data_IF_930340864675
#
_entry.id   IF_930340864675
#
_cell.length_a   1.000
_cell.length_b   1.000
_cell.length_c   1.000
_cell.angle_alpha   90.00
_cell.angle_beta   90.00
_cell.angle_gamma   90.00
#
_symmetry.space_group_name_H-M   'P 1'
#
loop_
_entity.id
_entity.type
_entity.pdbx_description
1 polymer ?
#
# COMPACT_ATOMS: atom_id res chain seq x y z
N UNK A 1 22.23 -15.63 -8.06
CA UNK A 1 20.51 -15.99 -8.62
C UNK A 1 20.41 -14.08 -8.71
N UNK A 2 19.50 -14.38 -10.04
CA UNK A 2 18.93 -12.86 -10.82
C UNK A 2 17.98 -12.24 -10.14
N UNK A 3 18.41 -10.92 -9.46
CA UNK A 3 17.72 -10.31 -9.33
C UNK A 3 16.64 -9.90 -10.54
N UNK A 4 15.73 -10.14 -9.55
CA UNK A 4 14.03 -9.81 -10.20
C UNK A 4 13.94 -8.74 -10.42
N UNK A 5 14.38 -7.96 -10.89
CA UNK A 5 14.28 -6.04 -10.95
C UNK A 5 13.03 -5.61 -11.64
N UNK A 6 12.40 -5.48 -10.96
CA UNK A 6 10.96 -4.48 -11.19
C UNK A 6 10.51 -4.65 -12.62
N UNK A 7 10.16 -5.86 -12.94
CA UNK A 7 9.35 -6.01 -14.16
C UNK A 7 8.55 -4.78 -14.42
N UNK A 8 9.14 -4.20 -15.63
CA UNK A 8 8.36 -2.99 -16.82
C UNK A 8 6.78 -3.34 -16.70
N UNK A 9 6.42 -4.33 -16.01
CA UNK A 9 5.43 -4.59 -16.06
C UNK A 9 3.99 -3.71 -15.63
N UNK A 10 3.39 -2.96 -16.57
CA UNK A 10 2.85 -1.69 -15.98
C UNK A 10 1.37 -2.23 -15.23
N UNK A 11 0.92 -1.85 -14.38
CA UNK A 11 -0.29 -1.42 -13.62
C UNK A 11 -1.08 -0.72 -14.81
N UNK A 12 -1.87 -0.91 -15.11
CA UNK A 12 -2.96 0.23 -16.04
C UNK A 12 -3.76 1.29 -15.43
N UNK A 13 -2.80 1.79 -14.87
CA UNK A 13 -3.09 3.50 -14.69
C UNK A 13 -3.36 4.19 -16.27
N UNK A 14 -4.81 4.62 -15.84
CA UNK A 14 -5.01 5.41 -17.43
C UNK A 14 -4.63 6.47 -17.73
N UNK A 15 -3.89 7.21 -18.90
CA UNK A 15 -3.27 7.91 -18.84
C UNK A 15 -2.16 7.61 -18.75
N UNK A 16 -1.16 6.51 -18.49
CA UNK A 16 0.21 6.39 -18.48
C UNK A 16 1.51 7.30 -17.79
N UNK A 17 0.33 7.59 -16.84
CA UNK A 17 1.75 9.02 -16.18
C UNK A 17 3.11 8.98 -16.16
N UNK A 18 3.26 7.47 -16.05
CA UNK A 18 4.87 7.01 -15.87
C UNK A 18 5.36 6.62 -17.58
N UNK A 19 5.02 6.78 -18.61
CA UNK A 19 5.47 6.60 -19.98
C UNK A 19 5.90 8.20 -20.47
N UNK A 20 7.12 8.05 -20.78
CA UNK A 20 7.75 9.28 -21.79
C UNK A 20 8.19 8.52 -22.85
N UNK A 21 7.60 9.66 -24.29
CA UNK A 21 8.24 8.63 -25.62
C UNK A 21 7.96 7.20 -25.83
N UNK A 22 6.31 6.50 -24.95
CA UNK A 22 5.79 5.44 -25.00
C UNK A 22 7.20 4.38 -23.70
N UNK A 23 8.08 4.74 -23.63
CA UNK A 23 8.86 3.99 -22.03
C UNK A 23 8.64 4.51 -21.20
N UNK A 24 8.32 3.39 -20.11
CA UNK A 24 7.85 3.32 -18.95
C UNK A 24 9.05 3.93 -18.15
N UNK A 25 9.12 4.75 -17.12
CA UNK A 25 9.81 5.26 -16.20
C UNK A 25 9.80 4.95 -15.37
N UNK A 26 10.32 4.92 -13.97
CA UNK A 26 10.31 5.51 -12.23
C UNK A 26 9.72 6.91 -12.37
N UNK A 27 8.93 7.12 -11.27
CA UNK A 27 8.64 8.16 -10.80
C UNK A 27 10.29 9.21 -10.71
N UNK A 28 10.81 8.39 -10.15
CA UNK A 28 12.07 9.56 -9.90
C UNK A 28 12.80 9.96 -11.06
N UNK A 29 13.14 9.17 -12.06
CA UNK A 29 13.22 9.24 -13.43
C UNK A 29 12.63 10.53 -14.40
N UNK A 30 11.44 10.92 -14.34
CA UNK A 30 10.17 11.51 -14.98
C UNK A 30 10.86 13.19 -14.53
N UNK A 31 10.00 13.38 -15.60
CA UNK A 31 10.60 14.83 -15.92
C UNK A 31 9.49 15.66 -14.69
N UNK A 32 9.95 17.06 -14.67
CA UNK A 32 9.83 17.38 -13.37
C UNK A 32 8.24 17.98 -13.54
N UNK A 33 7.53 18.07 -14.56
CA UNK A 33 5.99 18.76 -15.07
C UNK A 33 5.39 17.59 -14.63
N UNK A 34 5.80 15.97 -15.26
CA UNK A 34 5.37 14.64 -14.67
C UNK A 34 5.43 14.06 -13.79
N UNK A 35 6.42 14.84 -12.61
CA UNK A 35 6.62 14.33 -11.04
C UNK A 35 5.54 15.12 -10.74
N UNK A 36 5.04 16.65 -10.66
CA UNK A 36 4.35 17.53 -9.96
C UNK A 36 2.91 16.61 -10.42
N UNK A 37 2.33 16.74 -11.31
CA UNK A 37 1.76 15.79 -12.46
C UNK A 37 1.04 14.44 -11.73
N UNK A 38 1.66 13.93 -11.01
CA UNK A 38 1.48 12.44 -10.51
C UNK A 38 1.21 12.76 -9.13
N UNK A 39 2.03 13.50 -8.06
CA UNK A 39 2.39 14.22 -6.81
C UNK A 39 0.14 14.48 -6.66
N UNK A 40 -0.11 15.23 -7.93
CA UNK A 40 -1.40 16.21 -8.00
C UNK A 40 -2.23 14.69 -8.07
N UNK A 41 -1.71 14.07 -8.72
CA UNK A 41 -3.00 12.34 -9.08
C UNK A 41 -2.79 12.05 -7.63
N UNK A 42 -1.85 11.83 -6.65
CA UNK A 42 -1.62 10.94 -5.79
C UNK A 42 -2.60 11.62 -4.51
N UNK A 43 -2.59 12.82 -4.31
CA UNK A 43 -3.54 13.26 -4.13
C UNK A 43 -5.50 13.55 -3.75
N UNK A 44 -5.51 13.61 -5.51
CA UNK A 44 -6.89 13.25 -6.22
C UNK A 44 -7.51 11.65 -5.76
N UNK A 45 -6.38 10.82 -5.55
CA UNK A 45 -6.87 9.30 -5.48
C UNK A 45 -7.14 9.35 -3.71
N UNK A 46 -5.64 9.86 -2.92
CA UNK A 46 -6.20 9.40 -1.76
C UNK A 46 -7.70 10.58 -1.10
N UNK A 47 -7.43 11.26 -1.43
CA UNK A 47 -9.04 11.96 -1.31
C UNK A 47 -10.04 10.82 -1.91
N UNK A 48 -10.07 10.31 -3.24
CA UNK A 48 -11.33 9.38 -3.38
C UNK A 48 -11.10 8.00 -2.23
N UNK A 49 -9.86 7.97 -1.68
CA UNK A 49 -9.75 6.92 -1.28
C UNK A 49 -10.38 6.74 -0.05
N UNK A 50 -10.01 7.62 0.97
CA UNK A 50 -10.84 8.44 1.58
C UNK A 50 -12.17 8.02 1.78
N UNK A 51 -12.56 8.72 0.77
CA UNK A 51 -13.91 8.98 0.80
C UNK A 51 -14.75 7.47 0.83
N UNK A 52 -14.13 6.80 0.05
CA UNK A 52 -14.56 5.14 -0.01
C UNK A 52 -14.28 4.17 1.23
N UNK A 53 -13.28 4.52 2.03
CA UNK A 53 -13.15 3.89 3.29
C UNK A 53 -12.90 4.39 4.66
N UNK A 54 -13.42 5.88 4.72
CA UNK A 54 -13.46 5.84 6.16
C UNK A 54 -14.35 5.19 7.20
N UNK A 55 -15.70 4.89 6.71
CA UNK A 55 -16.47 3.51 7.62
C UNK A 55 -16.41 2.13 6.67
N UNK A 56 -15.49 1.82 6.33
CA UNK A 56 -15.16 0.62 5.82
C UNK A 56 -13.60 -0.16 7.23
N UNK A 57 -13.79 -1.45 7.25
CA UNK A 57 -12.57 -2.01 7.94
C UNK A 57 -12.65 -3.44 7.34
N UNK A 58 -11.38 -4.23 7.36
CA UNK A 58 -10.99 -5.23 7.06
C UNK A 58 -10.82 -6.17 8.26
N UNK A 59 -11.35 -7.74 8.43
CA UNK A 59 -10.63 -8.52 9.01
C UNK A 59 -10.25 -9.35 8.73
N UNK A 60 -9.07 -9.49 10.13
CA UNK A 60 -7.89 -10.70 9.30
C UNK A 60 -7.48 -11.22 10.51
N UNK A 61 -6.69 -12.65 10.45
CA UNK A 61 -6.08 -13.10 11.13
C UNK A 61 -4.87 -13.00 11.31
N UNK A 62 -4.18 -12.88 12.21
CA UNK A 62 -2.86 -12.10 12.69
C UNK A 62 -1.98 -12.84 14.23
N UNK A 63 -1.24 -13.74 14.56
CA UNK A 63 -0.44 -14.35 15.66
C UNK A 63 -1.69 -15.53 16.22
N UNK A 64 -2.98 -15.58 15.50
CA UNK A 64 -3.87 -16.39 16.02
C UNK A 64 -5.30 -15.91 16.44
N UNK A 65 -5.22 -14.18 16.23
CA UNK A 65 -5.86 -13.27 16.71
C UNK A 65 -6.52 -13.02 15.64
N UNK A 66 -7.81 -12.83 15.69
CA UNK A 66 -8.64 -11.81 14.60
C UNK A 66 -8.54 -10.21 14.76
N UNK A 67 -8.19 -9.79 14.14
CA UNK A 67 -7.92 -8.16 14.44
C UNK A 67 -8.74 -7.64 13.25
N UNK A 68 -9.27 -6.59 13.31
CA UNK A 68 -10.27 -5.30 12.70
C UNK A 68 -9.33 -4.33 11.97
N UNK A 69 -8.86 -4.37 11.14
CA UNK A 69 -8.02 -3.31 10.36
C UNK A 69 -8.96 -2.27 9.62
N UNK A 70 -9.03 -0.87 10.11
CA UNK A 70 -9.79 0.25 9.71
C UNK A 70 -8.47 1.14 9.47
N UNK A 71 -9.32 2.55 8.25
CA UNK A 71 -8.56 3.38 7.47
C UNK A 71 -8.91 4.66 8.25
N UNK A 72 -8.09 5.43 8.66
CA UNK A 72 -7.67 6.70 9.05
C UNK A 72 -7.17 7.70 7.58
N UNK A 73 -6.91 8.86 7.75
CA UNK A 73 -6.61 9.82 6.55
C UNK A 73 -5.74 9.96 6.29
N UNK A 74 -4.65 9.67 7.25
CA UNK A 74 -3.21 9.91 7.02
C UNK A 74 -2.22 8.48 6.63
N UNK A 75 -2.78 7.26 6.90
CA UNK A 75 -2.73 5.94 6.35
C UNK A 75 -3.19 5.96 4.92
N UNK A 76 -4.39 6.17 4.59
CA UNK A 76 -4.90 6.49 3.50
C UNK A 76 -3.84 7.03 2.21
N UNK A 77 -3.06 8.43 3.12
CA UNK A 77 -2.63 9.26 2.08
C UNK A 77 -1.28 8.67 1.76
N UNK A 78 -0.92 7.94 3.15
CA UNK A 78 0.25 7.34 2.67
C UNK A 78 0.55 6.30 1.74
N UNK A 79 -0.46 5.30 2.02
CA UNK A 79 -0.86 4.40 0.87
C UNK A 79 -0.96 5.32 -0.72
N UNK A 80 -1.71 6.42 -0.46
CA UNK A 80 -1.85 6.38 -2.15
C UNK A 80 -0.35 7.21 -2.52
N UNK A 81 0.50 8.04 -1.59
CA UNK A 81 1.86 8.26 -1.81
C UNK A 81 2.72 6.72 -2.07
N UNK A 82 3.00 6.31 -1.71
CA UNK A 82 3.42 4.79 -1.75
C UNK A 82 3.41 4.14 -2.73
N UNK A 83 1.92 3.53 -3.61
CA UNK A 83 1.54 3.34 -4.36
C UNK A 83 2.35 4.34 -5.37
N UNK A 84 1.35 5.25 -5.59
CA UNK A 84 2.05 6.03 -6.95
C UNK A 84 3.52 6.46 -7.05
N UNK A 85 3.87 7.03 -5.72
CA UNK A 85 5.49 7.69 -6.01
C UNK A 85 6.33 6.48 -5.66
N UNK A 86 6.39 5.83 -4.54
CA UNK A 86 7.54 5.44 -4.77
C UNK A 86 7.69 3.64 -5.11
N UNK A 87 6.26 3.62 -5.53
CA UNK A 87 6.14 1.96 -5.77
C UNK A 87 5.67 2.64 -7.57
N UNK A 88 5.71 3.66 -8.43
CA UNK A 88 5.76 4.13 -9.60
C UNK A 88 4.37 3.89 -9.87
N UNK A 89 3.57 3.52 -9.49
CA UNK A 89 2.34 2.93 -9.48
C UNK A 89 2.10 1.56 -10.32
N UNK A 90 3.18 0.59 -10.14
CA UNK A 90 3.43 -1.04 -10.55
C UNK A 90 2.50 -1.79 -10.20
N UNK A 91 1.71 -1.74 -8.87
CA UNK A 91 1.17 -2.81 -8.84
C UNK A 91 -0.55 -2.57 -8.37
N UNK A 92 -0.71 -1.29 -8.12
CA UNK A 92 -2.15 -0.83 -8.08
C UNK A 92 -2.57 0.40 -8.64
N UNK A 93 -3.69 -0.49 -9.43
CA UNK A 93 -4.66 0.58 -10.67
C UNK A 93 -5.25 1.80 -9.58
N UNK A 94 -5.87 2.68 -10.18
CA UNK A 94 -6.81 3.70 -9.56
C UNK A 94 -8.08 2.81 -9.03
N UNK A 95 -8.44 2.11 -9.50
CA UNK A 95 -9.23 1.17 -8.69
C UNK A 95 -9.37 0.28 -8.12
N UNK A 96 -8.02 -0.38 -8.17
CA UNK A 96 -7.77 -1.26 -6.68
C UNK A 96 -7.41 -0.38 -5.73
N UNK A 97 -6.93 0.80 -5.49
CA UNK A 97 -6.38 1.83 -4.61
C UNK A 97 -7.37 1.89 -3.77
N UNK A 98 -8.88 2.60 -4.63
CA UNK A 98 -10.46 3.20 -4.15
C UNK A 98 -10.71 2.05 -3.55
N UNK A 99 -10.37 0.56 -4.09
CA UNK A 99 -10.99 -0.32 -3.46
C UNK A 99 -10.34 -1.03 -2.65
N UNK A 100 -9.10 -0.59 -2.26
CA UNK A 100 -7.56 -1.54 -1.11
C UNK A 100 -8.41 -2.37 -0.50
N UNK A 101 -9.21 -1.88 0.21
CA UNK A 101 -9.74 -2.77 1.11
C UNK A 101 -10.13 -3.90 0.69
N UNK A 102 -10.68 -4.46 -0.31
CA UNK A 102 -10.51 -5.94 -0.91
C UNK A 102 -9.23 -6.56 -1.58
N UNK A 103 -8.57 -5.39 -1.82
CA UNK A 103 -7.09 -6.39 -1.94
C UNK A 103 -6.25 -6.23 -0.24
N UNK A 104 -6.56 -5.79 0.14
CA UNK A 104 -6.28 -5.70 2.05
C UNK A 104 -6.86 -7.56 2.59
N UNK A 105 -8.58 -7.24 2.05
CA UNK A 105 -9.39 -8.62 2.55
C UNK A 105 -8.64 -10.09 1.71
N UNK A 106 -7.90 -9.94 0.40
CA UNK A 106 -7.62 -11.03 -0.08
C UNK A 106 -5.90 -11.08 0.10
N UNK A 107 -5.41 -10.15 1.13
CA UNK A 107 -3.55 -10.19 1.67
C UNK A 107 -3.50 -11.21 2.33
N UNK A 108 -2.37 -11.44 3.06
CA UNK A 108 -2.11 -12.70 3.95
C UNK A 108 -1.51 -12.53 4.94
N UNK A 109 -1.00 -12.21 5.79
CA UNK A 109 -0.26 -11.96 7.11
C UNK A 109 1.22 -12.74 6.93
N UNK A 110 2.08 -11.96 7.15
CA UNK A 110 3.60 -12.31 7.02
C UNK A 110 3.81 -12.42 8.42
N UNK A 111 4.49 -13.26 9.14
CA UNK A 111 4.91 -13.30 10.96
C UNK A 111 5.78 -12.81 10.77
N UNK A 112 6.38 -11.62 11.47
CA UNK A 112 7.84 -11.01 12.08
C UNK A 112 8.08 -12.16 13.32
N UNK A 113 9.14 -12.13 13.53
CA UNK A 113 9.95 -12.39 14.67
C UNK A 113 9.62 -11.74 15.71
N UNK A 114 8.86 -10.28 16.04
CA UNK A 114 8.00 -9.85 17.12
C UNK A 114 6.96 -10.23 17.25
N UNK A 115 6.67 -10.99 18.07
CA UNK A 115 5.04 -11.89 18.53
C UNK A 115 5.21 -10.69 19.26
N UNK A 116 3.55 -9.87 19.40
CA UNK A 116 2.97 -8.81 20.34
C UNK A 116 2.68 -9.41 21.13
N UNK A 117 3.75 -9.21 22.01
CA UNK A 117 3.22 -10.16 23.35
C UNK A 117 2.92 -9.07 24.59
N UNK A 118 3.64 -7.40 24.48
CA UNK A 118 3.23 -7.30 25.47
C UNK A 118 2.67 -5.15 24.96
N UNK A 119 1.83 -4.40 25.48
CA UNK A 119 1.52 -3.27 24.86
C UNK A 119 2.73 -2.55 24.51
N UNK A 120 3.59 -2.33 24.26
CA UNK A 120 4.71 -0.88 24.40
C UNK A 120 3.98 0.26 23.31
N UNK A 121 4.74 1.36 23.47
CA UNK A 121 3.88 2.85 22.97
C UNK A 121 5.09 2.63 21.42
N UNK A 122 5.46 1.60 21.25
CA UNK A 122 6.05 1.90 19.82
C UNK A 122 5.48 0.94 18.69
N UNK A 123 4.63 2.25 17.96
CA UNK A 123 4.11 1.14 16.87
C UNK A 123 4.44 0.09 16.22
N UNK A 124 3.88 -1.28 16.30
CA UNK A 124 4.06 -2.34 15.95
C UNK A 124 3.40 -2.47 14.40
N UNK A 125 4.10 -2.86 13.93
CA UNK A 125 3.55 -3.02 12.00
C UNK A 125 3.16 -4.22 11.93
N UNK A 126 2.32 -4.51 11.85
CA UNK A 126 1.64 -6.01 10.88
C UNK A 126 2.28 -5.95 9.45
N UNK A 127 2.44 -6.73 8.96
CA UNK A 127 2.22 -6.93 7.87
C UNK A 127 1.37 -7.87 6.85
N UNK A 128 1.21 -7.40 5.49
CA UNK A 128 0.48 -8.81 4.81
C UNK A 128 0.51 -8.32 3.51
N UNK A 129 0.98 -9.79 2.92
CA UNK A 129 1.40 -9.70 1.58
C UNK A 129 0.61 -10.29 0.55
N UNK A 130 -0.14 -9.69 -0.52
CA UNK A 130 -1.02 -9.87 -2.00
C UNK A 130 -0.56 -10.02 -2.54
N UNK A 131 -0.64 -11.16 -3.60
CA UNK A 131 0.15 -11.40 -4.85
C UNK A 131 -1.17 -11.38 -5.73
N UNK A 132 -0.53 -10.72 -6.64
CA UNK A 132 -1.83 -10.70 -8.01
C UNK A 132 -1.79 -12.25 -8.79
N UNK A 133 -3.13 -12.36 -9.59
CA UNK A 133 -3.01 -13.64 -10.74
C UNK A 133 -1.71 -13.30 -11.59
N UNK A 134 -0.90 -12.35 -11.52
CA UNK A 134 0.29 -12.33 -12.57
C UNK A 134 1.83 -12.62 -11.82
N UNK A 135 1.68 -13.26 -10.73
CA UNK A 135 2.32 -13.24 -9.36
C UNK A 135 3.37 -11.98 -9.41
N UNK A 136 2.58 -10.54 -9.27
CA UNK A 136 3.64 -9.58 -8.22
C UNK A 136 2.97 -9.50 -7.30
N UNK A 137 3.70 -9.41 -6.18
CA UNK A 137 3.99 -9.33 -4.70
C UNK A 137 3.93 -7.66 -4.56
N UNK A 138 3.02 -7.50 -2.94
CA UNK A 138 3.42 -5.95 -2.43
C UNK A 138 2.48 -6.67 -0.67
N UNK A 139 3.26 -5.90 -0.22
CA UNK A 139 3.21 -5.70 1.35
C UNK A 139 2.67 -4.46 1.58
N UNK A 140 1.22 -4.65 2.52
CA UNK A 140 0.84 -3.87 3.15
C UNK A 140 1.40 -3.32 4.80
N UNK A 141 1.54 -2.78 4.95
CA UNK A 141 1.95 -2.00 6.70
C UNK A 141 1.28 -2.20 7.06
N UNK A 142 0.32 -2.25 8.47
CA UNK A 142 -0.44 -2.04 9.73
C UNK A 142 -0.14 -1.96 11.11
N UNK A 143 0.15 -0.55 11.16
CA UNK A 143 0.15 0.20 12.31
C UNK A 143 -0.78 -0.50 13.46
N UNK A 144 -0.33 -0.75 14.81
CA UNK A 144 -1.21 -0.83 16.15
C UNK A 144 -1.26 0.32 16.56
N UNK A 145 -1.86 0.91 17.61
CA UNK A 145 -1.73 1.89 18.02
C UNK A 145 -2.84 1.46 19.09
N UNK A 146 -2.55 0.95 20.73
CA UNK A 146 -3.31 0.65 21.63
C UNK A 146 -4.21 2.09 22.23
N UNK A 147 -4.04 3.02 21.69
CA UNK A 147 -4.19 4.38 22.60
C UNK A 147 -5.10 4.91 21.55
N UNK A 148 -4.99 4.33 20.40
CA UNK A 148 -6.12 5.12 19.54
C UNK A 148 -7.60 4.49 19.40
N UNK A 149 -8.18 5.68 18.94
CA UNK A 149 -9.69 4.74 18.65
C UNK A 149 -9.70 4.08 17.94
N UNK A 150 -9.10 3.83 16.83
CA UNK A 150 -8.82 2.99 15.68
C UNK A 150 -7.38 1.97 15.94
N UNK A 151 -7.68 1.09 16.28
CA UNK A 151 -6.50 0.24 17.19
C UNK A 151 -5.29 -0.51 16.01
N UNK A 152 -6.10 -0.79 14.84
CA UNK A 152 -5.11 -1.27 13.33
C UNK A 152 -5.61 -0.34 12.72
N UNK A 153 -4.86 0.46 11.88
CA UNK A 153 -4.76 1.19 10.76
C UNK A 153 -3.78 0.70 9.83
N UNK A 154 -4.71 0.41 8.45
CA UNK A 154 -3.58 0.73 7.07
C UNK A 154 -2.59 2.11 6.76
N UNK A 155 -1.11 1.37 7.04
CA UNK A 155 -0.68 2.67 7.10
C UNK A 155 0.22 2.94 5.72
N UNK A 156 0.97 1.87 5.24
CA UNK A 156 1.95 1.81 4.09
C UNK A 156 1.53 0.71 3.10
N UNK A 157 2.41 1.00 2.03
CA UNK A 157 2.93 -0.20 1.02
C UNK A 157 4.02 -0.17 0.26
N UNK A 158 4.41 -1.46 0.20
CA UNK A 158 6.01 -1.52 0.13
C UNK A 158 6.02 -3.06 -0.65
N UNK A 159 7.17 -2.54 -2.11
CA UNK A 159 7.31 -4.22 -2.68
C UNK A 159 8.24 -4.68 -2.03
N UNK A 160 8.69 -4.09 -0.84
CA UNK A 160 10.20 -5.29 -0.09
C UNK A 160 9.30 -5.34 1.05
N UNK A 161 9.36 -6.85 1.21
CA UNK A 161 9.49 -7.78 2.03
C UNK A 161 9.44 -6.95 4.00
N UNK A 162 8.93 -7.30 4.90
CA UNK A 162 9.78 -6.74 6.27
C UNK A 162 11.09 -6.85 6.69
N UNK A 163 11.86 -5.90 6.72
CA UNK A 163 13.28 -6.20 7.39
C UNK A 163 13.21 -6.88 8.68
N UNK A 164 13.12 -8.68 8.84
CA UNK A 164 13.31 -9.39 10.36
C UNK A 164 13.98 -8.98 11.10
#
# INVERSE_FOLDING_TARGET
MAKESGSNRSSSWSGNPYSVNGVRKEYNDLPQDRKNYIRGLSRRVGKEMWENLKDKSVSHTADGRSIRIEFDHKGVDHVARDAMIILSGKYLSKQSMVNIHHVLANSTYIPTSHKISHVRSDARTLWFKYKDNQGRGIYFSVAHNPNAEKLYTLYSVSDNPPSG
#
